data_IF_311493902815
#
_entry.id   IF_311493902815
#
_cell.length_a   1.000
_cell.length_b   1.000
_cell.length_c   1.000
_cell.angle_alpha   90.00
_cell.angle_beta   90.00
_cell.angle_gamma   90.00
#
_symmetry.space_group_name_H-M   'P 1'
#
loop_
_entity.id
_entity.type
_entity.pdbx_description
1 polymer ?
#
# COMPACT_ATOMS: atom_id res chain seq x y z
N UNK A 1 67.01 -20.78 -28.94
CA UNK A 1 65.96 -20.51 -28.84
C UNK A 1 64.72 -21.47 -27.64
N UNK A 2 64.86 -20.47 -27.39
CA UNK A 2 63.47 -21.00 -26.16
C UNK A 2 63.04 -19.35 -25.29
N UNK A 3 62.95 -18.21 -25.83
CA UNK A 3 62.43 -17.50 -25.16
C UNK A 3 60.70 -16.88 -25.31
N UNK A 4 60.34 -17.75 -26.13
CA UNK A 4 58.86 -17.71 -26.95
C UNK A 4 57.99 -18.88 -26.60
N UNK A 5 58.38 -19.80 -25.76
CA UNK A 5 57.68 -20.83 -24.80
C UNK A 5 57.29 -19.97 -23.47
N UNK A 6 57.96 -19.47 -22.88
CA UNK A 6 58.03 -18.59 -20.96
C UNK A 6 56.94 -17.86 -21.32
N UNK A 7 56.82 -16.90 -22.12
CA UNK A 7 55.25 -15.98 -22.45
C UNK A 7 53.84 -16.51 -22.74
N UNK A 8 53.94 -17.54 -23.47
CA UNK A 8 52.62 -18.44 -23.54
C UNK A 8 51.80 -19.21 -22.51
N UNK A 9 52.46 -19.59 -21.58
CA UNK A 9 52.44 -20.86 -20.16
C UNK A 9 50.98 -19.76 -19.69
N UNK A 10 51.45 -18.22 -19.29
CA UNK A 10 50.75 -17.37 -18.16
C UNK A 10 49.37 -16.91 -19.13
N UNK A 11 49.60 -16.75 -20.35
CA UNK A 11 48.85 -16.59 -21.47
C UNK A 11 47.30 -17.81 -21.25
N UNK A 12 47.96 -18.91 -21.26
CA UNK A 12 47.33 -20.15 -21.93
C UNK A 12 46.32 -20.79 -20.36
N UNK A 13 47.22 -20.07 -19.09
CA UNK A 13 46.88 -20.32 -17.79
C UNK A 13 45.46 -19.91 -17.71
N UNK A 14 45.79 -18.16 -17.99
CA UNK A 14 44.47 -17.32 -18.08
C UNK A 14 43.24 -17.80 -18.89
N UNK A 15 43.69 -17.95 -20.08
CA UNK A 15 42.78 -18.48 -20.79
C UNK A 15 41.80 -19.67 -20.35
N UNK A 16 42.76 -20.72 -19.85
CA UNK A 16 42.11 -21.32 -19.02
C UNK A 16 40.97 -21.50 -17.85
N UNK A 17 41.50 -20.75 -17.00
CA UNK A 17 40.99 -19.63 -15.78
C UNK A 17 39.79 -19.44 -16.41
N UNK A 18 40.08 -18.50 -17.47
CA UNK A 18 38.51 -17.70 -17.65
C UNK A 18 37.26 -18.96 -18.44
N UNK A 19 38.02 -19.59 -19.36
CA UNK A 19 37.22 -21.08 -19.35
C UNK A 19 36.22 -21.94 -18.43
N UNK A 20 37.37 -21.82 -17.60
CA UNK A 20 36.47 -22.78 -16.49
C UNK A 20 35.79 -22.13 -15.28
N UNK A 21 36.27 -20.98 -15.16
CA UNK A 21 35.48 -20.05 -14.58
C UNK A 21 34.23 -19.59 -15.47
N UNK A 22 34.26 -19.42 -16.63
CA UNK A 22 32.97 -19.23 -17.11
C UNK A 22 31.49 -20.58 -17.66
N UNK A 23 32.60 -21.54 -17.74
CA UNK A 23 32.03 -22.75 -17.50
C UNK A 23 31.07 -23.45 -16.62
N UNK A 24 31.65 -22.96 -15.20
CA UNK A 24 31.07 -22.76 -14.07
C UNK A 24 29.95 -22.35 -13.84
N UNK A 25 30.21 -20.59 -14.53
CA UNK A 25 28.88 -19.83 -13.85
C UNK A 25 27.76 -20.04 -15.33
N UNK A 26 28.05 -20.83 -16.13
CA UNK A 26 27.05 -21.49 -17.05
C UNK A 26 26.31 -22.68 -16.26
N UNK A 27 26.97 -23.65 -15.80
CA UNK A 27 26.80 -24.77 -15.18
C UNK A 27 25.54 -24.40 -13.73
N UNK A 28 26.26 -23.44 -13.42
CA UNK A 28 25.55 -22.96 -12.18
C UNK A 28 24.07 -21.95 -12.84
N UNK A 29 24.28 -21.60 -13.46
CA UNK A 29 22.87 -20.58 -14.16
C UNK A 29 21.93 -22.10 -14.39
N UNK A 30 22.32 -23.03 -15.20
CA UNK A 30 21.48 -24.16 -15.86
C UNK A 30 21.06 -25.04 -14.71
N UNK A 31 21.50 -25.70 -13.85
CA UNK A 31 21.45 -26.29 -12.45
C UNK A 31 20.43 -25.18 -11.84
N UNK A 32 20.54 -23.72 -11.16
CA UNK A 32 19.52 -22.84 -10.41
C UNK A 32 18.35 -22.44 -11.74
N UNK A 33 18.28 -22.89 -12.75
CA UNK A 33 17.15 -23.55 -13.48
C UNK A 33 16.02 -24.40 -13.83
N UNK A 34 17.02 -25.64 -13.19
CA UNK A 34 15.99 -26.74 -12.83
C UNK A 34 15.40 -26.89 -11.42
N UNK A 35 16.05 -25.54 -10.54
CA UNK A 35 14.74 -25.71 -9.31
C UNK A 35 13.60 -24.93 -9.48
N UNK A 36 12.71 -25.30 -9.59
CA UNK A 36 11.36 -24.20 -9.70
C UNK A 36 12.29 -22.81 -8.68
N UNK A 37 11.26 -21.98 -9.35
CA UNK A 37 10.83 -20.71 -8.58
C UNK A 37 10.65 -20.70 -7.66
N UNK A 38 10.94 -19.97 -6.52
CA UNK A 38 10.51 -20.26 -4.91
C UNK A 38 9.19 -19.42 -5.63
N UNK A 39 8.43 -19.67 -5.36
CA UNK A 39 6.63 -19.04 -4.81
C UNK A 39 6.73 -17.55 -4.68
N UNK A 40 6.37 -16.73 -5.29
CA UNK A 40 6.14 -15.72 -5.08
C UNK A 40 6.09 -15.69 -3.06
N UNK A 41 6.64 -14.70 -2.09
CA UNK A 41 6.22 -14.57 -0.76
C UNK A 41 5.04 -13.87 -1.05
N UNK A 42 3.49 -14.27 -0.47
CA UNK A 42 2.52 -13.89 -0.32
C UNK A 42 3.04 -12.87 1.17
N UNK A 43 2.81 -10.99 0.85
CA UNK A 43 2.82 -10.12 2.03
C UNK A 43 1.81 -10.56 2.76
N UNK A 44 2.36 -11.21 4.28
CA UNK A 44 1.33 -11.54 5.23
C UNK A 44 0.48 -12.81 5.06
N UNK A 45 0.38 -13.39 5.78
CA UNK A 45 -0.77 -14.73 5.84
C UNK A 45 -2.13 -13.79 5.75
N UNK A 46 -2.77 -13.62 4.34
CA UNK A 46 -4.40 -13.38 4.46
C UNK A 46 -5.18 -13.79 5.21
N UNK A 47 -5.62 -13.27 6.46
CA UNK A 47 -6.22 -13.69 7.49
C UNK A 47 -7.87 -13.85 7.04
N UNK A 48 -8.02 -13.94 5.69
CA UNK A 48 -9.55 -13.74 5.59
C UNK A 48 -9.97 -15.25 5.54
N UNK A 49 -11.46 -15.44 5.40
CA UNK A 49 -12.12 -16.99 4.77
C UNK A 49 -13.57 -16.27 3.96
N UNK A 50 -13.71 -16.68 2.68
CA UNK A 50 -14.65 -16.67 1.98
C UNK A 50 -16.37 -16.91 3.15
N UNK A 51 -17.31 -16.47 1.88
CA UNK A 51 -18.65 -16.89 3.04
C UNK A 51 -19.12 -17.83 3.32
N UNK A 52 -18.95 -18.87 2.76
CA UNK A 52 -18.71 -20.40 3.32
C UNK A 52 -17.75 -20.85 4.56
N UNK A 53 -16.82 -20.29 5.14
CA UNK A 53 -16.08 -19.92 6.00
C UNK A 53 -14.55 -20.57 5.83
N UNK A 54 -14.32 -20.83 4.16
CA UNK A 54 -13.23 -21.71 3.51
C UNK A 54 -11.82 -20.50 3.70
N UNK A 55 -10.84 -20.94 4.68
CA UNK A 55 -9.52 -19.60 4.48
C UNK A 55 -9.43 -19.99 3.20
N UNK A 56 -8.64 -18.46 3.05
CA UNK A 56 -7.66 -18.34 1.87
C UNK A 56 -6.31 -17.61 2.37
N UNK A 57 -5.54 -18.59 1.96
CA UNK A 57 -3.99 -18.47 2.28
C UNK A 57 -3.08 -17.96 1.24
N UNK A 58 -3.37 -17.70 0.24
CA UNK A 58 -2.43 -16.62 -0.68
C UNK A 58 -3.54 -16.60 -1.77
N UNK A 59 -2.78 -15.72 -2.52
CA UNK A 59 -2.89 -15.29 -3.82
C UNK A 59 -3.27 -15.72 -4.82
N UNK A 60 -2.87 -17.46 -5.10
CA UNK A 60 -2.99 -18.21 -6.50
C UNK A 60 -4.47 -19.02 -5.69
N UNK A 61 -4.46 -19.03 -4.59
CA UNK A 61 -5.95 -19.77 -4.16
C UNK A 61 -6.63 -18.63 -3.72
N UNK A 62 -6.52 -17.39 -3.57
CA UNK A 62 -7.52 -16.50 -4.19
C UNK A 62 -7.90 -16.34 -5.26
N UNK A 63 -6.96 -16.15 -6.40
CA UNK A 63 -7.50 -16.59 -7.80
C UNK A 63 -8.19 -17.72 -8.24
N UNK A 64 -7.81 -18.81 -7.86
CA UNK A 64 -8.50 -19.97 -8.36
C UNK A 64 -10.10 -20.35 -7.77
N UNK A 65 -10.39 -19.63 -6.49
CA UNK A 65 -11.80 -19.58 -6.02
C UNK A 65 -12.28 -18.18 -6.14
N UNK A 66 -11.39 -17.48 -7.25
CA UNK A 66 -12.66 -16.24 -7.47
C UNK A 66 -12.69 -15.08 -6.41
N UNK A 67 -11.96 -15.19 -5.34
CA UNK A 67 -12.52 -14.42 -4.63
C UNK A 67 -11.94 -12.83 -5.23
N UNK A 68 -10.40 -12.66 -5.69
CA UNK A 68 -10.13 -11.51 -6.13
C UNK A 68 -9.94 -12.38 -8.00
N UNK A 69 -10.20 -10.71 -8.97
CA UNK A 69 -10.40 -11.04 -10.49
C UNK A 69 -9.05 -10.09 -10.61
N UNK A 70 -8.51 -10.10 -11.90
CA UNK A 70 -7.41 -9.08 -13.07
C UNK A 70 -8.33 -8.58 -13.40
N UNK A 71 -7.96 -6.90 -13.20
CA UNK A 71 -8.12 -5.89 -13.52
C UNK A 71 -7.72 -6.04 -15.45
N UNK A 72 -8.86 -5.78 -16.35
CA UNK A 72 -8.22 -5.55 -17.59
C UNK A 72 -7.31 -4.41 -17.79
N UNK A 73 -6.54 -4.48 -19.22
CA UNK A 73 -6.04 -3.52 -19.41
C UNK A 73 -6.65 -2.23 -19.85
N UNK A 74 -5.93 -0.82 -19.30
CA UNK A 74 -4.84 -0.49 -20.13
C UNK A 74 -3.30 -0.40 -19.03
N UNK A 75 -4.25 -0.86 -18.00
CA UNK A 75 -2.88 -0.80 -16.72
C UNK A 75 -1.97 -1.68 -17.24
N UNK A 76 -0.42 -1.05 -16.91
CA UNK A 76 0.78 -1.85 -17.86
C UNK A 76 1.07 -2.92 -17.18
N UNK A 77 0.53 -3.47 -15.96
CA UNK A 77 0.90 -4.88 -15.17
C UNK A 77 -0.38 -5.42 -14.82
N UNK A 78 -0.26 -6.65 -14.66
CA UNK A 78 -1.67 -7.70 -13.53
C UNK A 78 -1.44 -6.63 -12.46
N UNK A 79 -2.91 -6.61 -12.59
CA UNK A 79 -4.03 -6.09 -11.28
C UNK A 79 -4.76 -7.10 -10.72
N UNK A 80 -5.11 -6.91 -9.47
CA UNK A 80 -5.81 -7.47 -9.03
C UNK A 80 -6.98 -6.42 -8.29
N UNK A 81 -8.06 -7.20 -7.97
CA UNK A 81 -8.96 -6.53 -7.41
C UNK A 81 -10.11 -7.33 -6.51
N UNK A 82 -10.97 -7.27 -5.53
CA UNK A 82 -11.59 -8.25 -5.17
C UNK A 82 -12.70 -7.99 -6.24
N UNK A 83 -13.10 -9.65 -6.22
CA UNK A 83 -13.97 -9.82 -7.49
C UNK A 83 -15.43 -9.75 -7.16
N UNK A 84 -16.13 -9.22 -8.57
CA UNK A 84 -17.47 -8.36 -7.91
C UNK A 84 -18.33 -9.19 -7.13
N UNK A 85 -19.72 -8.70 -6.22
CA UNK A 85 -20.21 -9.04 -5.76
C UNK A 85 -20.15 -10.21 -4.44
N UNK A 86 -18.74 -9.92 -3.76
CA UNK A 86 -18.22 -11.22 -3.08
C UNK A 86 -18.35 -10.74 -1.29
N UNK A 87 -18.44 -11.98 -0.86
CA UNK A 87 -18.36 -11.53 0.69
C UNK A 87 -17.48 -12.43 1.22
N UNK A 88 -16.48 -11.96 2.33
CA UNK A 88 -15.68 -12.87 2.97
C UNK A 88 -15.54 -11.88 4.68
N UNK A 89 -14.75 -12.88 5.16
CA UNK A 89 -14.41 -12.81 6.32
C UNK A 89 -13.30 -12.01 7.03
N UNK A 90 -13.37 -11.01 7.88
CA UNK A 90 -11.53 -10.70 7.84
C UNK A 90 -11.21 -11.56 9.29
N UNK A 91 -10.23 -12.61 10.04
CA UNK A 91 -10.44 -13.43 10.92
C UNK A 91 -9.63 -12.85 11.98
N UNK A 92 -9.99 -12.93 13.07
CA UNK A 92 -9.53 -12.20 14.42
C UNK A 92 -9.55 -13.37 15.91
N UNK A 93 -10.12 -14.55 15.16
CA UNK A 93 -10.36 -15.50 16.10
C UNK A 93 -9.06 -15.89 17.00
N UNK A 94 -7.74 -16.10 16.40
CA UNK A 94 -6.97 -16.87 16.97
C UNK A 94 -6.28 -15.81 18.44
N UNK A 95 -6.76 -14.26 18.23
CA UNK A 95 -6.08 -13.19 18.71
C UNK A 95 -7.09 -13.56 20.04
N UNK A 96 -7.00 -14.10 20.58
CA UNK A 96 -8.28 -14.39 22.17
C UNK A 96 -8.35 -13.23 22.84
N UNK A 97 -7.33 -11.76 22.73
CA UNK A 97 -7.88 -11.00 23.53
C UNK A 97 -8.17 -9.88 23.18
N UNK A 98 -8.35 -9.83 22.52
CA UNK A 98 -9.59 -8.29 21.79
C UNK A 98 -11.25 -9.08 21.77
N UNK A 99 -11.38 -8.51 22.79
CA UNK A 99 -12.67 -8.21 22.50
C UNK A 99 -13.33 -6.73 21.73
N UNK A 100 -13.48 -6.26 20.54
CA UNK A 100 -13.84 -5.64 20.08
C UNK A 100 -15.09 -5.62 19.94
N UNK A 101 -15.86 -4.76 20.00
CA UNK A 101 -17.38 -4.80 20.41
C UNK A 101 -18.06 -5.00 18.72
N UNK A 102 -17.12 -4.11 17.86
CA UNK A 102 -17.08 -4.68 16.61
C UNK A 102 -16.83 -6.11 15.44
N UNK A 103 -16.32 -7.08 16.30
CA UNK A 103 -16.03 -8.38 15.67
C UNK A 103 -17.55 -8.97 16.11
N UNK A 104 -17.55 -9.99 14.88
CA UNK A 104 -18.59 -11.19 15.35
C UNK A 104 -19.01 -12.41 16.34
N UNK A 105 -19.80 -12.64 16.75
CA UNK A 105 -19.33 -14.08 17.65
C UNK A 105 -18.46 -14.99 17.30
N UNK A 106 -17.80 -14.90 16.08
CA UNK A 106 -16.45 -15.98 15.73
C UNK A 106 -15.28 -15.11 15.92
N UNK A 107 -15.51 -13.81 16.11
CA UNK A 107 -14.34 -12.86 16.22
C UNK A 107 -13.66 -12.64 14.44
N UNK A 108 -14.73 -12.35 13.91
CA UNK A 108 -14.59 -12.08 12.56
C UNK A 108 -14.92 -10.10 12.35
N UNK A 109 -14.61 -9.98 11.25
CA UNK A 109 -15.16 -9.20 10.60
C UNK A 109 -15.70 -8.87 8.94
N UNK A 110 -16.81 -8.59 8.57
CA UNK A 110 -18.00 -8.91 7.69
C UNK A 110 -17.41 -8.24 6.58
N UNK A 111 -16.94 -8.60 5.49
CA UNK A 111 -16.42 -7.88 4.23
C UNK A 111 -17.45 -7.66 3.50
N UNK A 112 -17.93 -6.98 2.80
CA UNK A 112 -18.79 -6.96 1.56
C UNK A 112 -18.37 -6.48 0.48
N UNK A 113 -18.45 -6.73 -1.04
CA UNK A 113 -17.74 -6.07 -2.23
C UNK A 113 -18.56 -6.32 -2.99
N UNK A 114 -19.48 -4.83 -3.66
CA UNK A 114 -20.46 -4.47 -4.21
C UNK A 114 -20.51 -5.02 -6.28
N UNK A 115 -20.81 -5.42 -7.07
CA UNK A 115 -21.04 -4.97 -7.87
C UNK A 115 -20.11 -4.89 -8.96
N UNK A 116 -19.26 -3.38 -8.51
CA UNK A 116 -18.23 -2.61 -9.15
C UNK A 116 -17.11 -2.94 -8.48
N UNK A 117 -17.22 -4.28 -7.46
CA UNK A 117 -15.88 -4.48 -7.02
C UNK A 117 -15.53 -3.43 -6.21
N UNK A 118 -16.04 -2.88 -5.19
CA UNK A 118 -16.10 -1.66 -4.28
C UNK A 118 -16.18 -2.26 -3.22
N UNK A 119 -15.63 -2.09 -1.56
CA UNK A 119 -15.95 -2.28 -0.72
C UNK A 119 -17.14 -1.35 -0.13
N UNK A 120 -18.62 -1.74 -0.50
CA UNK A 120 -19.68 -0.66 -0.45
C UNK A 120 -20.77 -1.65 -0.39
N UNK A 121 -21.83 -1.36 0.97
CA UNK A 121 -22.81 -1.95 1.42
C UNK A 121 -23.86 -2.04 0.37
N UNK A 122 -23.92 -0.77 -0.31
CA UNK A 122 -24.97 -0.59 -1.44
C UNK A 122 -24.41 -0.58 -3.27
N UNK A 123 -25.13 -0.85 -3.95
CA UNK A 123 -24.59 -0.43 -5.65
C UNK A 123 -24.72 0.99 -5.35
N UNK A 124 -23.31 1.05 -6.63
CA UNK A 124 -23.31 2.36 -7.31
C UNK A 124 -23.22 2.21 -8.74
N UNK A 125 -24.68 2.93 -9.13
CA UNK A 125 -24.32 2.92 -10.53
C UNK A 125 -23.80 4.18 -11.06
N UNK A 126 -23.05 3.87 -11.99
CA UNK A 126 -21.93 5.07 -13.07
C UNK A 126 -22.97 6.36 -13.02
N UNK A 127 -24.18 5.96 -13.99
CA UNK A 127 -24.69 7.32 -14.28
C UNK A 127 -25.34 7.89 -12.79
N UNK A 128 -24.95 9.46 -12.16
CA UNK A 128 -25.07 9.88 -11.23
C UNK A 128 -26.87 10.74 -10.96
N UNK A 129 -27.40 9.84 -10.49
CA UNK A 129 -28.35 10.82 -9.90
C UNK A 129 -28.46 12.42 -9.84
N UNK A 130 -30.13 12.67 -10.41
CA UNK A 130 -29.56 14.36 -10.18
C UNK A 130 -29.86 15.14 -9.20
N UNK A 131 -29.35 15.73 -8.60
CA UNK A 131 -28.76 16.57 -8.04
C UNK A 131 -27.90 16.03 -6.88
N UNK A 132 -27.06 14.76 -7.19
CA UNK A 132 -26.60 13.62 -6.18
C UNK A 132 -24.94 14.45 -6.61
N UNK A 133 -24.21 14.69 -5.23
CA UNK A 133 -22.74 14.70 -5.17
C UNK A 133 -22.04 13.40 -5.13
N UNK A 134 -20.91 13.28 -5.53
CA UNK A 134 -20.16 12.66 -5.37
C UNK A 134 -18.64 12.87 -4.64
N UNK A 135 -18.51 11.95 -3.91
CA UNK A 135 -16.88 12.37 -3.04
C UNK A 135 -16.29 10.61 -3.19
N UNK A 136 -15.45 10.75 -4.64
CA UNK A 136 -14.82 9.78 -4.78
C UNK A 136 -13.43 9.67 -3.90
N UNK A 137 -13.23 8.69 -2.88
CA UNK A 137 -12.60 7.88 -1.93
C UNK A 137 -11.32 7.47 -2.28
N UNK A 138 -10.09 7.79 -2.91
CA UNK A 138 -8.97 6.64 -3.35
C UNK A 138 -7.72 6.48 -2.59
N UNK A 139 -7.28 5.59 -2.38
CA UNK A 139 -6.11 5.05 -1.31
C UNK A 139 -6.16 4.02 -0.92
N UNK A 140 -5.48 3.65 0.26
CA UNK A 140 -4.90 1.94 0.48
C UNK A 140 -5.60 1.60 1.59
N UNK A 141 -5.70 0.19 2.49
CA UNK A 141 -6.33 -0.21 3.31
C UNK A 141 -7.01 0.53 4.86
N UNK A 142 -6.16 1.82 4.97
CA UNK A 142 -6.98 2.69 5.53
C UNK A 142 -8.15 3.49 5.02
N UNK A 143 -8.15 3.60 4.11
CA UNK A 143 -9.69 4.36 2.71
C UNK A 143 -10.49 2.72 2.50
N UNK A 144 -10.12 1.81 2.41
CA UNK A 144 -10.64 0.26 2.20
C UNK A 144 -11.76 0.17 3.80
N UNK A 145 -10.61 0.78 4.50
CA UNK A 145 -11.17 0.02 6.22
C UNK A 145 -11.14 -1.39 6.78
N UNK A 146 -9.76 -1.53 6.58
CA UNK A 146 -9.64 -3.05 6.78
C UNK A 146 -9.32 -3.46 8.45
N UNK A 147 -9.82 -4.47 8.38
CA UNK A 147 -10.13 -4.94 9.96
C UNK A 147 -11.07 -4.35 10.96
N UNK A 148 -12.13 -3.40 10.27
CA UNK A 148 -13.05 -2.69 10.97
C UNK A 148 -14.59 -3.04 9.94
N UNK A 149 -15.80 -2.77 10.50
CA UNK A 149 -16.76 -2.75 9.91
C UNK A 149 -16.98 -1.25 8.73
N UNK A 150 -17.54 -1.78 7.63
CA UNK A 150 -17.55 -0.38 6.81
C UNK A 150 -18.20 0.85 7.54
N UNK A 151 -18.95 0.88 8.40
CA UNK A 151 -19.81 1.93 9.15
C UNK A 151 -18.84 2.74 9.99
N UNK A 152 -17.95 2.12 10.28
CA UNK A 152 -17.01 3.21 11.34
C UNK A 152 -15.78 3.48 10.28
N UNK A 153 -15.49 3.04 9.16
CA UNK A 153 -15.09 3.53 8.38
C UNK A 153 -14.82 5.28 7.55
N UNK A 154 -13.52 6.01 8.19
CA UNK A 154 -13.57 7.30 7.77
C UNK A 154 -14.50 7.43 6.40
N UNK A 155 -14.45 7.00 5.21
CA UNK A 155 -15.12 7.11 3.99
C UNK A 155 -16.53 7.45 4.37
N UNK A 156 -17.39 6.08 5.16
CA UNK A 156 -18.62 6.10 5.59
C UNK A 156 -19.15 7.16 6.78
N UNK A 157 -18.13 7.70 7.50
CA UNK A 157 -18.25 8.90 8.76
C UNK A 157 -18.37 9.84 8.11
N UNK A 158 -17.86 9.90 6.48
CA UNK A 158 -17.54 11.27 6.07
C UNK A 158 -18.98 11.58 5.34
N UNK A 159 -19.56 10.83 4.78
CA UNK A 159 -20.80 10.68 4.35
C UNK A 159 -21.73 11.01 4.96
N UNK A 160 -21.97 10.41 6.51
CA UNK A 160 -22.92 10.59 7.37
C UNK A 160 -22.80 12.06 8.21
N UNK A 161 -21.61 12.22 7.93
CA UNK A 161 -21.62 13.70 8.28
C UNK A 161 -21.71 15.27 7.23
N UNK A 162 -21.75 14.72 6.05
CA UNK A 162 -21.73 15.88 4.84
C UNK A 162 -23.37 16.11 4.42
N UNK A 163 -24.07 14.55 4.69
CA UNK A 163 -25.53 14.43 4.73
C UNK A 163 -26.15 15.09 5.53
N UNK A 164 -25.50 15.42 6.69
CA UNK A 164 -26.24 15.95 8.02
C UNK A 164 -26.70 17.42 7.44
N UNK A 165 -25.77 17.84 6.60
CA UNK A 165 -26.60 19.36 5.82
C UNK A 165 -27.58 19.45 5.02
N UNK A 166 -28.17 18.51 4.70
CA UNK A 166 -29.31 18.21 4.00
C UNK A 166 -29.00 18.25 2.55
N UNK A 167 -27.85 17.73 1.92
CA UNK A 167 -27.32 17.56 0.66
C UNK A 167 -27.51 16.50 0.19
N UNK A 168 -27.75 15.77 -1.00
CA UNK A 168 -27.37 14.34 -1.52
C UNK A 168 -26.15 14.07 -1.47
N UNK A 169 -25.28 13.83 -0.77
CA UNK A 169 -23.91 13.32 -1.21
C UNK A 169 -23.68 11.86 -1.22
N UNK A 170 -22.59 11.15 -1.53
CA UNK A 170 -22.30 10.02 -1.50
C UNK A 170 -20.96 9.94 -1.66
N UNK A 171 -20.82 9.02 -0.70
CA UNK A 171 -18.97 8.89 -1.24
C UNK A 171 -18.69 7.42 -1.66
N UNK A 172 -17.88 7.73 -2.39
CA UNK A 172 -17.94 6.17 -3.02
C UNK A 172 -15.86 5.18 -3.03
N UNK A 173 -16.44 4.79 -1.84
CA UNK A 173 -15.00 3.72 -1.34
C UNK A 173 -14.42 2.95 -2.03
N UNK A 174 -13.50 3.40 -2.77
CA UNK A 174 -12.19 3.30 -3.77
C UNK A 174 -11.09 2.92 -3.01
N UNK A 175 -10.53 2.48 -2.09
CA UNK A 175 -9.58 2.17 -1.15
C UNK A 175 -9.37 0.57 -2.02
N UNK A 176 -7.85 0.11 -1.51
CA UNK A 176 -7.26 -0.96 -1.97
C UNK A 176 -6.78 -1.62 -1.23
N UNK A 177 -6.01 -2.57 -1.16
CA UNK A 177 -5.55 -3.16 0.19
C UNK A 177 -3.85 -4.23 -0.77
N UNK A 178 -3.28 -4.31 0.11
CA UNK A 178 -2.38 -4.67 -0.50
C UNK A 178 -0.53 -3.62 -0.50
N UNK A 179 -0.08 -4.31 -1.57
CA UNK A 179 1.29 -3.17 -2.32
C UNK A 179 0.50 -2.42 -3.30
N UNK A 180 -0.59 -2.13 -3.08
CA UNK A 180 -0.67 -0.69 -4.33
C UNK A 180 -0.75 0.66 -3.46
N UNK A 181 0.05 1.31 -4.53
CA UNK A 181 0.87 2.48 -4.15
C UNK A 181 0.25 3.59 -4.90
N UNK A 182 0.52 4.86 -4.41
CA UNK A 182 0.08 6.14 -5.54
C UNK A 182 -0.48 6.18 -6.87
N UNK A 183 0.77 5.66 -7.16
CA UNK A 183 0.49 5.51 -8.86
C UNK A 183 -0.34 4.83 -9.25
N UNK A 184 -0.65 3.23 -8.77
CA UNK A 184 -1.97 2.72 -8.69
C UNK A 184 -2.99 3.29 -8.47
N UNK A 185 -2.94 3.99 -7.35
CA UNK A 185 -4.36 5.20 -7.04
C UNK A 185 -4.89 5.72 -8.11
N UNK A 186 -3.92 6.53 -8.55
CA UNK A 186 -4.16 7.73 -9.76
C UNK A 186 -4.65 6.50 -10.95
N UNK A 187 -4.06 5.71 -11.45
CA UNK A 187 -4.12 4.68 -12.78
C UNK A 187 -5.60 4.53 -12.46
N UNK A 188 -5.93 4.14 -11.36
CA UNK A 188 -7.45 3.77 -10.69
C UNK A 188 -8.40 4.28 -10.97
N UNK A 189 -8.25 5.83 -10.39
CA UNK A 189 -8.77 7.08 -10.79
C UNK A 189 -9.20 7.29 -12.25
N UNK A 190 -7.92 7.05 -13.24
CA UNK A 190 -8.17 7.49 -14.53
C UNK A 190 -9.26 6.54 -15.06
N UNK A 191 -8.92 5.38 -14.62
CA UNK A 191 -9.44 3.68 -15.53
C UNK A 191 -10.68 3.18 -15.29
N UNK A 192 -10.88 3.12 -13.70
CA UNK A 192 -11.66 2.77 -13.29
C UNK A 192 -12.75 2.95 -12.72
N UNK A 193 -12.12 4.16 -11.84
CA UNK A 193 -13.32 4.97 -10.80
C UNK A 193 -13.79 6.86 -11.49
N UNK A 194 -13.14 6.98 -12.52
CA UNK A 194 -13.94 8.33 -13.43
C UNK A 194 -15.46 7.85 -14.05
N UNK A 195 -15.76 6.23 -14.09
CA UNK A 195 -16.86 6.40 -14.26
C UNK A 195 -18.01 6.61 -13.13
N UNK A 196 -17.74 7.32 -12.16
CA UNK A 196 -18.65 7.23 -10.86
C UNK A 196 -18.62 8.73 -11.15
N UNK A 197 -18.20 9.45 -11.91
CA UNK A 197 -18.49 11.05 -12.02
C UNK A 197 -18.38 11.62 -10.60
N UNK A 198 -17.37 12.14 -10.05
CA UNK A 198 -16.81 12.66 -8.59
C UNK A 198 -16.67 14.10 -9.27
N UNK A 199 -17.56 14.66 -8.44
CA UNK A 199 -17.48 16.11 -7.69
C UNK A 199 -15.93 16.40 -7.21
N UNK A 200 -15.83 15.93 -6.62
CA UNK A 200 -14.77 16.01 -5.40
C UNK A 200 -13.93 14.41 -5.60
N UNK A 201 -12.42 14.68 -5.68
CA UNK A 201 -11.96 13.67 -5.60
C UNK A 201 -11.19 13.72 -3.85
N UNK A 202 -10.81 12.33 -3.23
CA UNK A 202 -10.31 12.38 -2.00
C UNK A 202 -9.23 11.66 -2.25
N UNK A 203 -7.32 11.85 -2.03
CA UNK A 203 -6.56 10.81 -2.10
C UNK A 203 -6.22 10.58 -1.15
N UNK A 204 -6.32 9.45 -0.16
CA UNK A 204 -5.28 9.17 0.84
C UNK A 204 -4.69 8.40 0.92
N UNK A 205 -3.30 9.01 1.40
CA UNK A 205 -2.00 8.10 1.53
C UNK A 205 -1.66 7.75 2.80
N UNK A 206 -0.67 6.52 2.77
CA UNK A 206 -0.50 5.99 4.14
C UNK A 206 1.43 5.93 3.71
N UNK A 207 2.13 5.39 4.71
CA UNK A 207 3.50 5.88 4.21
C UNK A 207 3.76 5.48 3.64
N UNK A 208 3.30 3.93 4.02
CA UNK A 208 3.71 2.57 3.17
C UNK A 208 3.55 2.86 1.76
N UNK A 209 2.87 4.18 0.94
CA UNK A 209 2.51 4.35 -0.26
C UNK A 209 3.22 5.43 -1.01
N UNK A 210 4.38 6.01 -0.16
CA UNK A 210 5.48 6.73 -0.73
C UNK A 210 6.94 5.62 -1.91
N UNK A 211 6.22 4.58 -2.35
CA UNK A 211 7.48 3.73 -3.02
C UNK A 211 6.27 3.68 -4.46
N UNK A 212 6.91 3.27 -5.21
CA UNK A 212 6.23 2.47 -6.67
C UNK A 212 5.39 1.12 -6.25
N UNK A 213 4.41 1.24 -6.56
CA UNK A 213 3.81 0.15 -6.44
C UNK A 213 4.52 -1.05 -7.36
N UNK A 214 4.32 -1.98 -6.49
CA UNK A 214 5.13 -3.40 -7.06
C UNK A 214 4.14 -4.22 -7.86
N UNK A 215 3.16 -4.05 -8.14
CA UNK A 215 2.55 -4.79 -9.05
C UNK A 215 1.14 -5.57 -9.24
N UNK A 216 1.38 -5.92 -7.48
CA UNK A 216 0.21 -7.23 -7.25
C UNK A 216 -0.15 -6.42 -5.99
N UNK A 217 -1.02 -6.46 -5.71
CA UNK A 217 -1.77 -6.12 -4.45
C UNK A 217 -1.25 -6.75 -3.04
N UNK A 218 -0.36 -7.95 -3.39
CA UNK A 218 -0.40 -8.96 -2.39
C UNK A 218 0.80 -9.65 -2.60
N UNK A 219 2.04 -9.43 -3.41
CA UNK A 219 3.31 -9.93 -4.10
C UNK A 219 4.25 -8.97 -4.36
N UNK A 220 5.39 -9.14 -3.42
CA UNK A 220 6.90 -8.32 -3.79
C UNK A 220 7.02 -8.80 -5.38
N UNK A 221 7.33 -8.08 -6.44
CA UNK A 221 7.55 -8.98 -8.10
C UNK A 221 9.24 -8.75 -7.25
N UNK A 222 9.67 -10.08 -7.19
CA UNK A 222 11.07 -9.52 -7.57
C UNK A 222 11.49 -9.82 -9.26
N UNK A 223 11.40 -8.60 -9.76
CA UNK A 223 11.64 -8.60 -11.25
C UNK A 223 13.20 -9.37 -11.63
N UNK A 224 13.09 -10.24 -12.06
CA UNK A 224 14.15 -11.29 -12.38
C UNK A 224 15.07 -10.14 -12.97
N UNK A 225 16.63 -10.71 -13.35
CA UNK A 225 17.13 -9.92 -14.21
C UNK A 225 17.53 -10.98 -15.05
N UNK A 226 16.51 -11.95 -15.62
CA UNK A 226 16.57 -13.01 -16.68
C UNK A 226 17.80 -14.24 -16.25
N UNK A 227 18.89 -13.75 -15.26
CA UNK A 227 19.60 -15.02 -14.90
C UNK A 227 19.21 -15.34 -12.96
N UNK A 228 19.38 -16.60 -13.22
CA UNK A 228 18.66 -16.98 -11.64
C UNK A 228 20.02 -17.09 -10.83
N UNK A 229 21.34 -17.14 -11.01
CA UNK A 229 22.59 -16.91 -10.44
C UNK A 229 22.98 -15.38 -10.22
N UNK A 230 22.20 -14.37 -10.99
CA UNK A 230 22.40 -13.27 -10.99
C UNK A 230 21.99 -12.37 -9.53
N UNK A 231 20.24 -13.09 -9.97
CA UNK A 231 19.18 -13.09 -8.69
C UNK A 231 19.84 -13.68 -7.12
N UNK A 232 20.19 -14.47 -7.54
CA UNK A 232 20.75 -15.40 -6.31
C UNK A 232 21.47 -14.36 -5.91
N UNK A 233 22.76 -14.20 -6.47
CA UNK A 233 23.95 -12.96 -6.14
C UNK A 233 23.30 -11.58 -5.62
N UNK A 234 22.38 -10.95 -6.26
CA UNK A 234 21.54 -9.53 -5.25
C UNK A 234 20.75 -9.95 -4.91
N UNK A 235 20.29 -10.78 -4.70
CA UNK A 235 19.54 -10.98 -3.05
C UNK A 235 20.54 -11.21 -1.84
N UNK A 236 21.40 -11.71 -1.87
CA UNK A 236 22.80 -12.30 -1.13
C UNK A 236 23.66 -10.66 -0.51
N UNK A 237 23.62 -9.73 -1.68
CA UNK A 237 24.43 -8.75 -1.42
C UNK A 237 23.51 -7.56 -1.13
N UNK A 238 22.23 -7.85 -0.98
CA UNK A 238 21.01 -6.88 -0.49
C UNK A 238 20.65 -5.61 -1.73
N UNK A 239 21.95 -6.07 -2.58
CA UNK A 239 21.36 -4.61 -3.57
C UNK A 239 20.37 -5.61 -4.85
N UNK A 240 19.27 -6.26 -4.40
CA UNK A 240 17.81 -6.32 -5.05
C UNK A 240 16.95 -5.03 -4.88
N UNK A 241 16.46 -4.87 -5.58
CA UNK A 241 15.04 -3.80 -5.80
C UNK A 241 14.99 -3.21 -4.68
N UNK A 242 15.45 -2.58 -3.91
CA UNK A 242 14.56 -1.91 -2.70
C UNK A 242 14.23 -3.56 -1.73
N UNK A 243 14.79 -4.15 -0.66
CA UNK A 243 14.40 -4.83 0.11
C UNK A 243 13.50 -5.12 1.18
N UNK A 244 12.28 -4.32 0.44
CA UNK A 244 10.81 -4.81 0.92
C UNK A 244 10.98 -6.46 1.66
N UNK A 245 11.76 -6.12 2.01
CA UNK A 245 11.06 -7.98 2.59
C UNK A 245 9.89 -8.11 3.40
N UNK A 246 8.93 -7.89 2.99
CA UNK A 246 7.76 -7.95 3.58
C UNK A 246 7.84 -8.77 4.95
N UNK A 247 8.44 -10.04 5.40
CA UNK A 247 8.59 -10.46 6.33
C UNK A 247 9.27 -9.35 7.90
N UNK A 248 10.10 -8.87 7.03
CA UNK A 248 10.83 -7.51 8.12
C UNK A 248 10.21 -6.32 8.21
N UNK A 249 9.35 -5.85 9.50
CA UNK A 249 9.13 -5.41 10.22
C UNK A 249 9.70 -4.19 10.21
N UNK A 250 10.18 -3.54 9.24
CA UNK A 250 11.61 -1.94 9.31
C UNK A 250 10.86 -1.32 10.31
N UNK A 251 9.77 -1.01 10.20
CA UNK A 251 9.06 0.02 10.81
C UNK A 251 9.02 -0.20 12.45
N UNK A 252 8.89 -1.39 12.71
CA UNK A 252 8.96 -2.17 14.20
C UNK A 252 10.91 -1.81 14.49
N UNK A 253 11.35 -2.42 13.66
CA UNK A 253 13.02 -2.00 14.08
C UNK A 253 13.11 -0.92 14.71
N UNK A 254 13.05 0.07 13.03
CA UNK A 254 13.36 1.56 13.95
C UNK A 254 13.18 2.17 14.82
N UNK A 255 11.33 1.85 15.48
CA UNK A 255 10.86 2.37 16.92
C UNK A 255 11.79 1.13 18.13
N UNK A 256 12.14 -0.16 18.20
CA UNK A 256 13.24 -0.38 18.94
C UNK A 256 14.12 -0.04 18.94
N UNK A 257 15.06 0.84 18.32
CA UNK A 257 16.18 1.04 18.05
C UNK A 257 15.94 2.64 19.34
N UNK A 258 17.16 2.31 20.46
CA UNK A 258 17.25 3.41 21.34
C UNK A 258 17.79 4.42 20.38
N UNK A 259 17.20 6.02 20.81
CA UNK A 259 17.30 7.03 20.00
C UNK A 259 18.54 7.00 19.70
N UNK A 260 19.72 6.88 21.12
CA UNK A 260 21.36 7.22 20.94
C UNK A 260 21.63 6.58 20.19
N UNK A 261 21.30 5.10 19.90
CA UNK A 261 22.05 4.07 18.63
C UNK A 261 21.47 4.68 17.67
N UNK A 262 20.22 5.11 17.37
CA UNK A 262 19.62 5.01 16.25
C UNK A 262 20.66 6.74 15.82
N UNK A 263 20.64 7.77 16.57
CA UNK A 263 21.44 8.95 15.94
C UNK A 263 23.39 8.46 15.64
N UNK A 264 23.63 7.29 16.54
CA UNK A 264 24.65 6.64 16.18
C UNK A 264 24.52 6.06 14.56
N UNK A 265 23.99 5.35 14.32
CA UNK A 265 23.71 4.59 12.98
C UNK A 265 22.88 5.63 12.02
N UNK A 266 22.94 7.55 12.18
CA UNK A 266 22.86 8.04 11.17
C UNK A 266 21.18 7.93 10.99
N UNK A 267 20.73 6.59 11.45
CA UNK A 267 18.99 6.83 11.36
C UNK A 267 18.66 8.22 11.97
N UNK A 268 18.26 9.67 12.00
CA UNK A 268 17.72 10.70 12.57
C UNK A 268 16.07 10.19 11.94
N UNK A 269 15.10 11.47 12.06
CA UNK A 269 13.57 11.39 11.72
C UNK A 269 14.07 11.73 10.21
N UNK A 270 14.81 10.90 9.05
CA UNK A 270 15.25 11.52 7.87
C UNK A 270 16.06 9.92 7.52
N UNK A 271 15.26 8.87 8.20
CA UNK A 271 15.98 7.62 8.10
C UNK A 271 16.69 7.03 6.50
N UNK A 272 17.08 6.34 6.27
CA UNK A 272 17.45 5.94 4.83
C UNK A 272 16.26 5.54 4.14
N UNK A 273 15.44 4.79 4.70
CA UNK A 273 14.44 4.29 3.89
C UNK A 273 13.31 5.36 3.49
N UNK A 274 13.21 5.89 4.73
CA UNK A 274 12.22 7.33 4.10
C UNK A 274 12.87 8.11 2.98
N UNK A 275 14.25 8.31 3.22
CA UNK A 275 14.53 8.99 1.52
C UNK A 275 14.72 7.93 0.28
N UNK A 276 14.81 6.86 0.16
CA UNK A 276 14.63 6.19 -0.24
C UNK A 276 12.87 5.71 -1.25
N UNK A 277 12.04 6.11 -0.23
CA UNK A 277 10.92 5.63 -0.28
C UNK A 277 10.86 6.99 -1.79
N UNK A 278 10.73 8.31 -0.82
CA UNK A 278 10.95 9.46 -1.76
C UNK A 278 11.61 9.79 -3.09
N UNK A 279 12.81 9.14 -2.71
CA UNK A 279 13.79 9.36 -3.82
C UNK A 279 13.57 9.00 -5.53
N UNK A 280 12.31 7.97 -5.06
CA UNK A 280 12.04 7.22 -6.63
C UNK A 280 11.32 8.76 -7.92
N UNK A 281 10.59 9.48 -7.21
CA UNK A 281 10.20 10.85 -7.69
C UNK A 281 8.70 9.76 -8.55
N UNK A 282 8.39 8.73 -8.24
CA UNK A 282 7.20 8.01 -8.91
C UNK A 282 5.77 8.52 -8.05
N UNK A 283 5.83 8.30 -6.95
CA UNK A 283 4.82 9.24 -5.66
C UNK A 283 4.48 10.92 -6.32
N UNK A 284 5.15 11.40 -6.37
CA UNK A 284 5.10 12.96 -6.99
C UNK A 284 4.97 13.27 -8.08
N UNK A 285 5.55 12.50 -9.08
CA UNK A 285 4.86 12.81 -9.89
C UNK A 285 3.12 12.36 -10.20
N UNK A 286 3.22 10.84 -9.88
CA UNK A 286 1.62 10.29 -9.43
C UNK A 286 0.54 11.47 -8.92
N UNK A 287 0.77 12.01 -8.29
CA UNK A 287 0.27 13.52 -7.25
C UNK A 287 0.05 14.39 -8.32
N UNK A 288 0.94 14.69 -9.27
CA UNK A 288 1.08 15.94 -10.04
C UNK A 288 0.05 15.52 -11.22
N UNK A 289 0.24 14.26 -11.41
CA UNK A 289 -0.72 13.75 -12.83
C UNK A 289 -2.12 13.74 -11.88
N UNK A 290 -2.36 13.19 -11.17
CA UNK A 290 -3.92 13.42 -10.42
C UNK A 290 -4.38 14.89 -10.45
N UNK A 291 -3.81 15.36 -9.91
CA UNK A 291 -4.20 16.93 -9.91
C UNK A 291 -4.51 17.64 -11.68
N UNK A 292 -3.22 17.39 -12.33
CA UNK A 292 -3.76 17.53 -14.14
C UNK A 292 -5.00 16.98 -14.32
N UNK A 293 -5.22 15.66 -13.75
CA UNK A 293 -6.42 14.91 -14.64
C UNK A 293 -7.61 15.68 -13.65
N UNK A 294 -7.94 15.96 -12.75
CA UNK A 294 -8.84 16.57 -11.71
C UNK A 294 -9.11 17.98 -12.51
N UNK A 295 -8.31 18.99 -12.86
CA UNK A 295 -8.05 20.33 -12.89
C UNK A 295 -8.89 19.77 -14.29
N UNK A 296 -8.23 19.00 -15.23
CA UNK A 296 -9.21 18.99 -16.81
C UNK A 296 -10.63 19.12 -16.40
N UNK A 297 -10.75 18.53 -15.23
CA UNK A 297 -12.09 18.32 -15.52
C UNK A 297 -13.34 18.91 -14.40
N UNK A 298 -12.43 19.92 -13.63
CA UNK A 298 -12.94 21.07 -12.74
C UNK A 298 -13.16 20.62 -11.56
N UNK A 299 -12.89 19.14 -11.38
CA UNK A 299 -13.13 18.31 -9.76
C UNK A 299 -11.74 19.25 -8.89
N UNK A 300 -12.44 18.88 -7.79
CA UNK A 300 -11.58 19.48 -6.57
C UNK A 300 -10.54 18.00 -6.48
N UNK A 301 -9.11 18.06 -6.22
CA UNK A 301 -8.62 17.12 -5.83
C UNK A 301 -7.87 17.22 -4.68
N UNK A 302 -7.83 16.36 -3.45
CA UNK A 302 -7.43 16.49 -2.17
C UNK A 302 -6.86 15.64 -1.75
N UNK A 303 -5.92 15.96 -0.93
CA UNK A 303 -4.87 14.77 -0.25
C UNK A 303 -4.88 15.08 1.06
N UNK A 304 -4.75 13.56 1.55
CA UNK A 304 -5.38 13.06 3.32
C UNK A 304 -3.49 12.25 3.26
N UNK A 305 -3.05 12.61 4.23
CA UNK A 305 -1.82 11.76 4.50
C UNK A 305 -2.22 11.12 6.04
N UNK A 306 -2.00 10.10 6.23
CA UNK A 306 -2.10 8.97 7.16
C UNK A 306 -0.66 8.88 7.77
N UNK A 307 -0.70 9.00 9.02
CA UNK A 307 0.74 7.95 10.20
C UNK A 307 0.82 6.68 9.73
N UNK A 308 2.03 6.56 9.71
CA UNK A 308 2.12 5.00 10.56
C UNK A 308 1.88 5.20 12.02
N UNK A 309 0.72 4.55 12.32
CA UNK A 309 0.67 4.64 13.74
C UNK A 309 1.64 4.07 14.92
N UNK A 310 2.50 3.16 14.59
CA UNK A 310 3.59 2.74 15.47
C UNK A 310 4.62 4.07 15.96
N UNK A 311 4.63 4.49 17.48
CA UNK A 311 5.74 5.31 17.95
C UNK A 311 4.50 6.21 18.33
N UNK A 312 3.17 6.41 17.91
CA UNK A 312 2.05 8.03 18.38
C UNK A 312 1.94 7.36 20.17
N UNK A 313 2.00 8.25 20.98
CA UNK A 313 1.60 8.53 21.94
C UNK A 313 1.75 10.00 22.22
N UNK A 314 1.60 9.62 24.37
CA UNK A 314 2.25 11.20 24.33
C UNK A 314 3.27 11.16 24.75
N UNK A 315 4.29 11.91 24.87
CA UNK A 315 5.73 12.36 25.03
C UNK A 315 6.90 11.57 24.16
N UNK A 316 6.37 10.70 22.74
CA UNK A 316 6.70 10.23 22.24
C UNK A 316 7.40 10.64 20.95
N UNK A 317 8.90 10.48 21.02
CA UNK A 317 9.55 10.87 19.45
C UNK A 317 8.51 10.13 18.40
N UNK A 318 7.82 10.32 17.02
CA UNK A 318 7.63 10.54 16.02
C UNK A 318 8.74 9.77 15.21
N UNK A 319 9.03 9.24 14.54
CA UNK A 319 10.67 8.89 13.92
C UNK A 319 10.20 9.41 12.56
N UNK A 320 8.60 9.48 11.72
CA UNK A 320 8.84 9.68 10.54
C UNK A 320 8.32 11.35 9.97
N UNK A 321 8.30 11.74 10.81
CA UNK A 321 7.94 13.05 10.56
C UNK A 321 8.45 13.59 9.44
N UNK A 322 9.65 13.74 9.10
CA UNK A 322 10.05 14.61 7.62
C UNK A 322 9.33 13.86 6.47
N UNK A 323 9.06 12.55 6.67
CA UNK A 323 7.70 11.91 5.53
C UNK A 323 6.91 12.45 5.51
N UNK A 324 6.42 13.14 6.45
CA UNK A 324 5.22 14.12 6.85
C UNK A 324 5.33 15.53 5.79
N UNK A 325 6.44 16.09 6.04
CA UNK A 325 7.36 17.25 5.49
C UNK A 325 7.02 17.08 4.25
N UNK A 326 7.56 16.11 3.60
CA UNK A 326 8.34 15.61 2.52
C UNK A 326 6.58 15.75 1.52
N UNK A 327 6.05 15.34 2.23
CA UNK A 327 4.45 14.96 1.06
C UNK A 327 3.85 16.46 1.26
N UNK A 328 3.65 17.18 2.16
CA UNK A 328 3.24 18.71 2.54
C UNK A 328 3.73 19.48 1.45
N UNK A 329 4.74 19.24 1.54
CA UNK A 329 6.29 20.36 0.53
C UNK A 329 6.13 19.94 -1.13
N UNK A 330 5.55 19.17 -1.09
CA UNK A 330 5.17 18.54 -2.52
C UNK A 330 3.83 18.70 -2.73
N UNK A 331 3.24 18.74 -2.07
CA UNK A 331 1.30 18.73 -2.13
C UNK A 331 1.43 20.54 -2.53
N UNK A 332 1.98 21.60 -1.55
CA UNK A 332 2.05 23.05 -1.61
C UNK A 332 2.89 23.49 -3.03
N UNK A 333 3.76 22.78 -3.51
CA UNK A 333 4.51 23.33 -4.46
C UNK A 333 3.93 22.88 -5.55
N UNK A 334 2.77 21.45 -5.85
CA UNK A 334 1.70 21.39 -6.64
C UNK A 334 0.61 22.11 -6.49
N UNK A 335 0.18 22.95 -5.58
CA UNK A 335 -1.15 23.52 -5.47
C UNK A 335 -2.52 22.44 -4.79
N UNK A 336 -1.93 21.38 -4.54
CA UNK A 336 -2.74 20.36 -3.88
C UNK A 336 -2.96 20.57 -2.54
N UNK A 337 -4.38 21.03 -2.27
CA UNK A 337 -4.88 20.89 -1.21
C UNK A 337 -4.75 19.84 -0.36
N UNK A 338 -3.90 20.07 1.11
CA UNK A 338 -3.83 19.16 1.81
C UNK A 338 -4.24 18.61 3.44
N UNK A 339 -4.56 17.80 3.95
CA UNK A 339 -4.56 17.58 5.44
C UNK A 339 -3.44 16.77 5.85
N UNK A 340 -2.96 16.90 7.09
CA UNK A 340 -1.96 15.77 7.67
C UNK A 340 -2.91 15.27 9.00
N UNK A 341 -3.00 14.29 9.37
CA UNK A 341 -4.23 13.31 10.28
C UNK A 341 -3.00 12.95 11.13
N UNK A 342 -2.00 13.39 11.28
CA UNK A 342 -0.62 12.82 12.37
C UNK A 342 -1.12 13.87 13.69
N UNK A 343 -1.34 15.03 13.53
CA UNK A 343 -1.87 15.60 14.70
C UNK A 343 -2.78 15.05 15.59
N UNK A 344 -3.97 14.97 14.87
CA UNK A 344 -5.37 14.28 15.52
C UNK A 344 -4.87 12.77 16.48
N UNK A 345 -4.01 12.12 15.45
CA UNK A 345 -3.87 11.27 16.51
C UNK A 345 -1.91 10.96 17.35
N UNK A 346 -1.42 11.73 17.27
CA UNK A 346 -0.03 12.09 18.13
C UNK A 346 -0.03 11.87 19.54
N UNK A 347 -1.25 12.40 20.38
CA UNK A 347 -1.09 11.96 21.52
C UNK A 347 -2.02 10.58 22.11
N UNK A 348 -2.50 10.09 20.94
CA UNK A 348 -2.96 8.57 21.53
C UNK A 348 -2.39 7.29 21.39
N UNK A 349 -1.54 6.47 22.53
CA UNK A 349 -1.22 5.38 22.73
C UNK A 349 -1.45 4.62 21.38
N UNK A 350 -0.65 4.45 20.41
CA UNK A 350 -0.91 3.41 19.23
C UNK A 350 -1.33 2.38 19.73
N UNK A 351 -1.19 1.32 20.66
CA UNK A 351 -2.12 0.38 20.76
C UNK A 351 -3.19 0.73 21.07
N UNK A 352 -4.02 2.02 21.38
CA UNK A 352 -5.25 1.92 21.27
C UNK A 352 -6.28 2.22 19.56
N UNK A 353 -4.72 2.48 18.87
CA UNK A 353 -5.53 2.74 17.36
C UNK A 353 -5.07 2.05 16.21
N UNK A 354 -4.58 0.98 17.04
CA UNK A 354 -5.00 -0.46 16.13
C UNK A 354 -5.83 -1.59 16.09
N UNK A 355 -5.96 -1.98 14.84
CA UNK A 355 -7.35 -3.26 14.84
C UNK A 355 -6.86 -4.14 15.99
N UNK A 356 -5.48 -4.86 16.07
CA UNK A 356 -5.15 -5.85 16.67
C UNK A 356 -3.18 -5.28 17.05
N UNK A 357 -2.54 -5.99 17.89
CA UNK A 357 -1.43 -5.83 18.19
C UNK A 357 -0.80 -6.58 16.92
N UNK A 358 -1.52 -7.08 15.85
CA UNK A 358 -0.62 -7.87 15.16
C UNK A 358 -1.32 -7.43 13.61
N UNK A 359 -2.26 -6.39 13.54
CA UNK A 359 -2.81 -5.69 12.13
C UNK A 359 -2.89 -4.33 13.10
N UNK A 360 -1.63 -3.64 12.76
CA UNK A 360 -1.26 -2.42 12.87
C UNK A 360 -2.65 -0.96 12.26
N UNK A 361 -3.49 -1.53 11.53
CA UNK A 361 -4.27 -0.65 10.72
C UNK A 361 -5.25 0.35 11.39
N UNK A 362 -5.89 0.74 10.68
CA UNK A 362 -6.75 2.17 11.67
C UNK A 362 -7.70 1.46 12.20
N UNK A 363 -7.62 1.09 13.64
CA UNK A 363 -9.18 0.98 14.12
C UNK A 363 -10.60 1.63 14.08
N UNK A 364 -11.66 1.89 14.47
CA UNK A 364 -12.81 2.63 14.92
C UNK A 364 -12.44 3.96 15.47
N UNK A 365 -11.34 3.63 16.62
CA UNK A 365 -11.03 5.06 17.24
C UNK A 365 -10.42 6.18 16.32
N UNK A 366 -8.91 5.61 16.22
CA UNK A 366 -8.35 6.14 14.61
C UNK A 366 -9.12 6.82 14.00
N UNK A 367 -9.75 5.86 12.90
CA UNK A 367 -11.05 6.62 12.21
C UNK A 367 -11.73 7.42 12.75
N UNK A 368 -12.70 7.65 13.91
CA UNK A 368 -12.98 9.18 14.07
C UNK A 368 -12.12 9.77 14.56
N UNK A 369 -10.72 9.67 15.25
CA UNK A 369 -10.28 10.87 15.12
C UNK A 369 -9.52 11.68 14.32
N UNK A 370 -9.67 11.06 13.24
CA UNK A 370 -8.98 11.49 12.03
C UNK A 370 -10.09 12.24 10.93
N UNK A 371 -11.16 11.45 11.42
CA UNK A 371 -12.35 12.46 10.09
C UNK A 371 -12.53 14.23 10.25
N UNK A 372 -12.45 14.49 11.40
CA UNK A 372 -12.49 16.33 11.32
C UNK A 372 -11.58 16.93 10.65
N UNK A 373 -10.32 16.04 10.65
CA UNK A 373 -9.25 16.56 9.70
C UNK A 373 -10.10 16.41 8.25
N UNK A 374 -10.52 15.68 7.64
CA UNK A 374 -10.96 14.89 6.29
C UNK A 374 -11.71 16.04 6.21
N UNK A 375 -13.11 15.70 7.19
CA UNK A 375 -14.47 17.03 6.68
C UNK A 375 -13.53 18.31 6.46
N UNK A 376 -12.87 18.86 7.53
CA UNK A 376 -12.27 20.16 7.63
C UNK A 376 -11.53 20.39 5.96
N UNK A 377 -11.08 19.35 5.54
CA UNK A 377 -10.34 19.52 4.26
C UNK A 377 -11.67 19.51 2.71
N UNK A 378 -12.26 18.81 2.95
CA UNK A 378 -13.47 18.81 2.15
C UNK A 378 -14.34 20.01 2.28
N UNK A 379 -14.95 20.43 3.59
CA UNK A 379 -15.43 21.41 3.46
C UNK A 379 -14.64 22.91 2.84
N UNK A 380 -14.06 22.81 3.19
CA UNK A 380 -12.91 24.40 2.50
C UNK A 380 -12.58 24.71 1.37
N UNK A 381 -12.43 23.02 0.74
CA UNK A 381 -12.17 23.24 -0.29
C UNK A 381 -12.93 22.46 -2.01
N UNK A 382 -14.13 21.98 -1.28
CA UNK A 382 -15.29 21.55 -2.07
C UNK A 382 -16.39 21.92 -1.55
N UNK A 383 -16.45 23.22 -1.04
CA UNK A 383 -17.90 23.60 -0.40
C UNK A 383 -19.09 22.33 -0.37
N UNK A 384 -18.68 21.48 0.92
CA UNK A 384 -19.27 20.53 1.24
C UNK A 384 -19.82 20.59 2.73
#
# INVERSE_FOLDING_TARGET
MPAESRKRRPLAIGLLVLATTALTLVAAELLLRLVPPSEPKVLGELSYSLADGTPVKNLKEALERGAIVEVPPPLPRPRYTWAPSQRFFLNYSDQAVLQHDWLDAQGRVPVRINASGLRERDEIQPEKPAGQRRVVCVGDSFTFGWGIPEERGWVRLLEDELRRSGQDIRTVNCGAVGTVCIDEYVAGLRHRFAKFQPDVVVLTICLNDLVPSSGLSLVVPVQPTGSRLLDLVLGVVGRGPLDLDPARDWVQELLDLPPAEAAAAGITDHDRPAEAMWSTGVPQQSLREAKAWCDSRKVPFLVVLWPFLQGLGPGRHYPFQKLHDLVAAECKAAGIPFADVLPALRDTPHEKLWVTPRDMHANPLAQQLALPVIRQLVHTHAGL
#
